data_IF_109893347965
#
_entry.id   IF_109893347965
#
_cell.length_a   1.000
_cell.length_b   1.000
_cell.length_c   1.000
_cell.angle_alpha   90.00
_cell.angle_beta   90.00
_cell.angle_gamma   90.00
#
_symmetry.space_group_name_H-M   'P 1'
#
loop_
_entity.id
_entity.type
_entity.pdbx_description
1 polymer ?
#
# COMPACT_ATOMS: atom_id res chain seq x y z
N UNK A 1 -6.70 -6.17 -9.31
CA UNK A 1 -5.65 -6.22 -10.13
C UNK A 1 -5.34 -7.72 -11.05
N UNK A 2 -4.88 -7.60 -12.17
CA UNK A 2 -4.46 -8.71 -13.42
C UNK A 2 -3.56 -8.63 -13.54
N UNK A 3 -2.54 -9.25 -13.84
CA UNK A 3 -1.60 -9.22 -14.78
C UNK A 3 -2.00 -10.05 -16.48
N UNK A 4 -1.02 -9.28 -17.07
CA UNK A 4 -1.43 -9.51 -18.62
C UNK A 4 0.42 -9.13 -19.22
N UNK A 5 0.06 -9.71 -20.42
CA UNK A 5 1.14 -9.49 -21.39
C UNK A 5 1.59 -11.19 -21.12
N UNK A 6 2.79 -11.31 -22.47
CA UNK A 6 3.12 -12.79 -23.19
C UNK A 6 3.60 -13.78 -21.95
N UNK A 7 3.94 -13.22 -20.72
CA UNK A 7 4.45 -14.08 -19.57
C UNK A 7 3.16 -14.45 -18.81
N UNK A 8 2.02 -13.70 -19.20
CA UNK A 8 0.76 -13.76 -18.12
C UNK A 8 0.02 -15.31 -18.02
N UNK A 9 0.52 -16.39 -18.77
CA UNK A 9 0.36 -18.01 -19.01
C UNK A 9 1.32 -18.62 -18.12
N UNK A 10 2.10 -17.78 -17.41
CA UNK A 10 3.14 -18.53 -16.60
C UNK A 10 2.71 -18.22 -15.30
N UNK A 11 2.66 -16.71 -14.34
CA UNK A 11 2.16 -15.93 -13.78
C UNK A 11 0.73 -15.64 -13.41
N UNK A 12 0.40 -16.24 -13.16
CA UNK A 12 -1.23 -16.23 -12.54
C UNK A 12 -1.00 -15.01 -11.52
N UNK A 13 -1.25 -13.93 -11.20
CA UNK A 13 -1.97 -13.19 -10.18
C UNK A 13 -3.04 -12.24 -10.34
N UNK A 14 -4.37 -12.72 -8.82
CA UNK A 14 -5.10 -11.90 -9.64
C UNK A 14 -4.85 -10.95 -7.98
N UNK A 15 -5.39 -9.76 -7.84
CA UNK A 15 -5.54 -9.23 -6.37
C UNK A 15 -6.55 -8.00 -6.67
N UNK A 16 -7.36 -8.45 -5.00
CA UNK A 16 -8.51 -7.07 -5.15
C UNK A 16 -7.75 -6.35 -3.88
N UNK A 17 -8.05 -5.12 -4.08
CA UNK A 17 -7.97 -4.22 -2.47
C UNK A 17 -8.97 -3.78 -2.38
N UNK A 18 -9.53 -3.46 -1.32
CA UNK A 18 -10.85 -2.65 -0.28
C UNK A 18 -10.02 -1.56 0.86
N UNK A 19 -10.75 -0.60 0.65
CA UNK A 19 -10.76 0.06 1.92
C UNK A 19 -11.51 1.14 2.02
N UNK A 20 -12.36 1.18 3.42
CA UNK A 20 -13.16 1.77 3.96
C UNK A 20 -13.15 3.04 5.34
N UNK A 21 -13.32 3.65 5.39
CA UNK A 21 -13.38 4.24 6.93
C UNK A 21 -14.44 5.49 6.60
N UNK A 22 -14.07 7.20 7.49
CA UNK A 22 -14.78 7.96 7.49
C UNK A 22 -13.90 9.21 7.20
N UNK A 23 -14.57 10.19 6.50
CA UNK A 23 -13.57 11.52 6.12
C UNK A 23 -14.14 12.17 7.32
N UNK A 24 -12.95 12.93 8.17
CA UNK A 24 -13.22 13.97 8.71
C UNK A 24 -12.07 15.05 8.97
N UNK A 25 -12.50 16.34 8.88
CA UNK A 25 -11.87 17.70 8.45
C UNK A 25 -11.04 17.23 7.43
N UNK A 26 -11.18 16.82 5.90
CA UNK A 26 -10.79 16.55 4.51
C UNK A 26 -9.67 15.62 4.83
N UNK A 27 -9.50 14.90 5.78
CA UNK A 27 -8.41 13.60 6.16
C UNK A 27 -9.49 12.07 6.39
N UNK A 28 -8.84 11.14 5.03
CA UNK A 28 -9.80 10.00 4.93
C UNK A 28 -8.84 9.16 6.83
N UNK A 29 -9.90 8.68 7.30
CA UNK A 29 -9.60 7.97 8.27
C UNK A 29 -10.00 6.39 8.33
N UNK A 30 -9.20 5.40 7.80
CA UNK A 30 -9.43 3.87 7.54
C UNK A 30 -9.96 3.41 8.58
N UNK A 31 -11.00 2.53 8.76
CA UNK A 31 -11.62 1.63 9.51
C UNK A 31 -11.61 0.42 9.23
N UNK A 32 -11.76 -0.02 7.66
CA UNK A 32 -10.85 -1.65 7.29
C UNK A 32 -10.58 -1.13 6.00
N UNK A 33 -9.37 -2.19 6.27
CA UNK A 33 -8.51 -2.54 5.39
C UNK A 33 -8.42 -4.26 4.58
N UNK A 34 -9.18 -4.49 3.19
CA UNK A 34 -8.73 -5.57 3.12
C UNK A 34 -8.03 -6.40 1.43
N UNK A 35 -6.85 -6.78 1.77
CA UNK A 35 -6.56 -7.43 0.41
C UNK A 35 -6.28 -8.43 0.20
N UNK A 36 -7.00 -8.83 -1.04
CA UNK A 36 -6.70 -10.55 -1.36
C UNK A 36 -6.32 -10.78 -2.39
N UNK A 37 -5.22 -11.58 -2.85
CA UNK A 37 -4.35 -12.08 -3.74
C UNK A 37 -4.20 -13.91 -4.06
N UNK A 38 -4.63 -13.88 -5.17
CA UNK A 38 -4.52 -15.57 -5.91
C UNK A 38 -2.95 -15.58 -6.65
N UNK A 39 -1.83 -16.16 -6.35
CA UNK A 39 -1.09 -16.89 -7.36
C UNK A 39 -1.47 -18.37 -7.80
N UNK A 40 -0.74 -19.00 -8.98
CA UNK A 40 -0.75 -20.14 -9.13
C UNK A 40 -0.17 -21.11 -7.60
N UNK A 41 0.23 -20.72 -7.03
CA UNK A 41 0.66 -21.48 -6.10
C UNK A 41 -0.13 -21.04 -4.91
N UNK A 42 -0.61 -20.13 -4.38
CA UNK A 42 -1.13 -19.89 -3.32
C UNK A 42 -2.17 -18.52 -2.97
N UNK A 43 -3.07 -19.00 -2.19
CA UNK A 43 -3.86 -17.24 -2.08
C UNK A 43 -3.45 -16.50 -1.14
N UNK A 44 -3.73 -15.50 -0.76
CA UNK A 44 -3.38 -14.73 0.54
C UNK A 44 -4.20 -13.63 0.73
N UNK A 45 -5.07 -13.77 2.18
CA UNK A 45 -6.18 -12.80 2.26
C UNK A 45 -5.12 -11.61 3.62
N UNK A 46 -5.02 -10.57 3.63
CA UNK A 46 -4.65 -9.70 4.76
C UNK A 46 -5.65 -8.95 5.01
N UNK A 47 -6.48 -8.58 6.25
CA UNK A 47 -7.35 -7.65 6.89
C UNK A 47 -6.75 -7.06 8.17
N UNK A 48 -6.96 -5.21 8.24
CA UNK A 48 -6.75 -4.95 8.63
C UNK A 48 -7.48 -3.99 9.39
N UNK A 49 -7.97 -3.69 10.46
CA UNK A 49 -9.23 -2.91 11.25
C UNK A 49 -8.20 -1.69 12.04
N UNK A 50 -8.87 -0.49 12.33
CA UNK A 50 -8.22 0.39 12.78
C UNK A 50 -9.72 1.04 14.14
N UNK A 51 -8.97 0.45 15.01
CA UNK A 51 -10.27 0.67 15.82
C UNK A 51 -9.92 1.61 17.09
N UNK A 52 -10.32 2.65 17.59
CA UNK A 52 -9.88 3.45 18.80
C UNK A 52 -8.76 3.47 19.19
N UNK A 53 -7.80 3.56 17.85
CA UNK A 53 -6.30 3.43 17.94
C UNK A 53 -5.61 2.49 17.75
N UNK A 54 -5.91 1.46 18.17
CA UNK A 54 -5.96 0.25 18.03
C UNK A 54 -5.74 -0.38 16.68
N UNK A 55 -4.23 -0.81 16.31
CA UNK A 55 -4.65 -1.74 14.49
C UNK A 55 -4.04 -3.47 14.86
N UNK A 56 -4.98 -3.82 14.52
CA UNK A 56 -5.42 -5.22 14.29
C UNK A 56 -5.34 -5.84 12.88
N UNK A 57 -4.30 -6.74 12.99
CA UNK A 57 -3.91 -7.43 11.65
C UNK A 57 -4.56 -8.97 11.39
N UNK A 58 -5.00 -9.25 10.67
CA UNK A 58 -5.44 -10.73 10.12
C UNK A 58 -4.26 -11.05 9.39
N UNK A 59 -4.44 -11.91 9.14
CA UNK A 59 -3.68 -12.99 7.70
C UNK A 59 -4.39 -14.23 7.49
N UNK A 60 -4.26 -14.42 6.49
CA UNK A 60 -4.96 -15.90 6.13
C UNK A 60 -3.79 -16.36 4.53
N UNK A 61 -3.36 -17.46 4.44
CA UNK A 61 -2.61 -17.87 5.75
C UNK A 61 -2.00 -17.19 7.52
N UNK A 62 -1.85 -17.49 8.08
CA UNK A 62 -1.11 -16.82 9.06
C UNK A 62 -0.08 -16.97 9.04
N UNK A 63 0.94 -15.93 8.89
CA UNK A 63 2.37 -15.99 9.23
C UNK A 63 2.64 -16.85 10.36
N UNK A 64 3.78 -17.64 9.75
CA UNK A 64 4.77 -18.61 11.02
C UNK A 64 5.73 -17.47 11.90
N UNK A 65 6.31 -16.46 11.11
CA UNK A 65 7.06 -15.60 12.20
C UNK A 65 6.58 -14.89 12.83
N UNK A 66 7.51 -14.72 14.17
CA UNK A 66 7.48 -13.87 15.07
C UNK A 66 7.56 -12.00 14.67
N UNK A 67 6.29 -11.27 14.73
CA UNK A 67 6.10 -9.85 14.58
C UNK A 67 7.62 -9.26 14.81
N UNK A 68 8.12 -8.58 14.55
CA UNK A 68 9.28 -7.43 14.76
C UNK A 68 8.71 -6.11 15.79
N UNK A 69 7.50 -5.69 15.70
CA UNK A 69 6.91 -4.96 15.67
C UNK A 69 5.63 -4.87 16.54
N UNK A 70 4.93 -4.33 18.03
CA UNK A 70 3.93 -4.64 17.75
C UNK A 70 2.86 -3.70 17.29
N UNK A 71 2.01 -3.93 16.43
CA UNK A 71 0.95 -3.75 15.44
C UNK A 71 0.04 -3.14 16.09
N UNK A 72 -0.80 -3.54 16.91
CA UNK A 72 -1.87 -3.02 17.89
C UNK A 72 -1.19 -1.21 18.27
N UNK A 73 0.29 -1.37 18.40
CA UNK A 73 0.73 0.27 18.65
C UNK A 73 0.23 1.43 17.95
N UNK A 74 0.45 0.58 16.66
CA UNK A 74 0.76 1.35 15.69
C UNK A 74 -0.59 2.97 15.33
N UNK A 75 -0.48 4.05 15.83
CA UNK A 75 -1.26 4.72 16.05
C UNK A 75 -0.83 5.94 14.77
N UNK A 76 -1.58 6.49 14.41
CA UNK A 76 -2.02 7.35 12.85
C UNK A 76 -1.36 6.52 11.28
N UNK A 77 -1.40 4.91 11.94
CA UNK A 77 -0.94 4.68 10.64
C UNK A 77 -2.51 3.99 9.77
N UNK A 78 -2.36 4.08 8.81
CA UNK A 78 -3.59 4.03 7.59
C UNK A 78 -2.96 2.68 6.71
N UNK A 79 -3.67 2.19 5.81
CA UNK A 79 -3.63 1.58 4.84
C UNK A 79 -3.47 1.83 3.41
N UNK A 80 -2.49 1.17 2.83
CA UNK A 80 -1.92 2.49 1.31
C UNK A 80 -2.99 3.06 0.23
N UNK A 81 -4.08 2.53 0.42
CA UNK A 81 -5.06 3.58 -0.07
C UNK A 81 -5.46 4.71 0.00
N UNK A 82 -5.90 4.53 1.69
CA UNK A 82 -6.25 5.95 2.32
C UNK A 82 -4.93 7.06 2.73
N UNK A 83 -3.69 5.77 2.85
CA UNK A 83 -2.44 7.38 3.03
C UNK A 83 -2.42 7.31 1.86
N UNK A 84 -2.69 7.02 0.21
CA UNK A 84 -2.69 7.56 -0.61
C UNK A 84 -3.75 8.71 -0.97
N UNK A 85 -4.82 8.52 -0.56
CA UNK A 85 -5.96 9.70 -0.82
C UNK A 85 -5.28 10.94 0.03
N UNK A 86 -5.24 10.15 1.24
CA UNK A 86 -4.73 11.43 2.09
C UNK A 86 -3.58 12.57 1.53
N UNK A 87 -2.68 11.82 0.90
CA UNK A 87 -1.53 12.49 -0.03
C UNK A 87 -2.16 13.61 -1.18
N UNK A 88 -3.17 12.68 -1.77
CA UNK A 88 -3.77 13.33 -3.05
C UNK A 88 -4.71 14.85 -1.92
N UNK A 89 -5.04 14.28 -0.74
CA UNK A 89 -5.91 15.32 -0.61
C UNK A 89 -4.97 16.58 0.56
N UNK A 90 -3.79 16.54 -0.01
CA UNK A 90 -2.83 17.70 0.35
C UNK A 90 -1.81 17.38 1.69
N UNK A 91 -2.24 16.33 2.23
CA UNK A 91 -0.77 15.67 3.08
C UNK A 91 0.65 15.49 2.36
N UNK A 92 1.33 16.14 3.24
CA UNK A 92 2.82 15.75 2.62
C UNK A 92 3.56 14.83 2.94
N UNK A 93 2.69 13.66 4.33
CA UNK A 93 3.37 12.16 4.35
C UNK A 93 1.67 11.78 5.02
N UNK A 94 2.18 9.94 4.85
CA UNK A 94 1.12 9.35 5.72
C UNK A 94 2.17 7.86 6.06
N UNK A 95 1.89 7.59 7.46
CA UNK A 95 2.39 6.24 8.11
C UNK A 95 1.79 5.37 7.29
N UNK A 96 1.88 4.58 7.12
CA UNK A 96 1.07 3.43 6.24
C UNK A 96 1.62 1.98 6.74
N UNK A 97 0.94 1.04 6.62
CA UNK A 97 1.18 -0.17 6.97
C UNK A 97 0.18 -1.10 6.00
N UNK A 98 0.45 -2.24 5.41
CA UNK A 98 0.21 -3.42 3.87
C UNK A 98 0.39 -4.72 4.75
N UNK A 99 0.14 -5.02 6.07
CA UNK A 99 0.02 -6.12 6.18
C UNK A 99 1.54 -6.95 6.49
N UNK A 100 2.64 -6.52 5.88
CA UNK A 100 3.79 -7.35 5.63
C UNK A 100 4.83 -6.41 6.25
N UNK A 101 4.65 -4.71 5.95
CA UNK A 101 5.39 -3.32 6.41
C UNK A 101 5.23 -2.50 7.35
N UNK A 102 6.17 -1.49 7.82
CA UNK A 102 5.44 -0.48 7.79
C UNK A 102 6.38 0.87 6.91
N UNK A 103 5.78 1.50 7.24
CA UNK A 103 6.87 2.59 6.39
C UNK A 103 5.96 3.96 6.09
N UNK A 104 6.47 5.06 5.95
CA UNK A 104 6.14 6.44 5.64
C UNK A 104 6.01 6.81 4.12
N UNK A 105 4.92 6.89 3.55
CA UNK A 105 5.00 7.85 2.42
C UNK A 105 5.62 9.41 2.41
N UNK A 106 6.25 9.69 1.87
CA UNK A 106 6.98 11.33 1.94
C UNK A 106 6.83 11.86 0.53
N UNK A 107 5.48 13.21 0.28
CA UNK A 107 5.67 13.66 -1.13
C UNK A 107 6.65 14.65 -0.95
N UNK A 108 7.37 14.48 -2.42
CA UNK A 108 8.89 15.03 -3.22
C UNK A 108 7.75 16.21 -4.20
N UNK A 109 8.81 17.12 -3.33
CA UNK A 109 8.50 17.78 -4.37
C UNK A 109 8.79 17.53 -6.10
N UNK A 110 7.90 18.50 -6.92
CA UNK A 110 7.70 17.99 -8.20
C UNK A 110 7.02 19.33 -8.82
N UNK A 111 7.52 19.76 -10.12
CA UNK A 111 7.10 20.67 -10.69
C UNK A 111 5.95 20.09 -12.19
N UNK A 112 6.00 18.94 -11.67
CA UNK A 112 5.65 18.12 -13.23
C UNK A 112 3.83 18.19 -11.81
N UNK A 113 2.74 18.46 -12.54
CA UNK A 113 1.20 18.97 -11.76
C UNK A 113 0.73 17.25 -11.90
N UNK A 114 0.49 16.86 -13.02
CA UNK A 114 0.10 15.59 -13.08
C UNK A 114 0.76 14.24 -12.85
N UNK A 115 2.14 14.37 -12.13
CA UNK A 115 2.45 13.58 -11.26
C UNK A 115 3.54 13.60 -10.10
N UNK A 116 2.47 12.77 -9.06
CA UNK A 116 3.21 12.85 -7.43
C UNK A 116 3.92 12.09 -7.14
N UNK A 117 5.44 12.27 -6.81
CA UNK A 117 6.62 11.12 -6.30
C UNK A 117 6.05 11.14 -5.15
N UNK A 118 6.40 9.67 -4.48
CA UNK A 118 6.29 9.25 -3.22
C UNK A 118 7.83 8.81 -2.82
N UNK A 119 8.46 9.34 -2.08
CA UNK A 119 9.37 8.11 -1.13
C UNK A 119 9.29 7.91 -0.08
N UNK A 120 10.28 6.48 -0.03
CA UNK A 120 9.29 5.63 1.21
C UNK A 120 10.58 5.91 2.44
N UNK A 121 9.95 5.58 3.69
CA UNK A 121 10.96 6.18 4.42
C UNK A 121 10.12 5.59 5.68
N UNK A 122 11.06 4.93 6.67
CA UNK A 122 11.22 4.41 7.92
C UNK A 122 10.41 2.87 7.80
N UNK A 123 11.38 2.49 6.40
CA UNK A 123 10.23 0.99 6.16
C UNK A 123 10.70 -0.03 7.60
N UNK A 124 10.16 -1.21 7.49
CA UNK A 124 10.16 -2.08 8.41
C UNK A 124 9.41 -3.52 8.36
N UNK A 125 10.09 -4.49 8.15
CA UNK A 125 9.39 -5.65 7.58
C UNK A 125 8.24 -5.96 9.53
N UNK A 126 7.21 -6.23 9.14
CA UNK A 126 6.60 -6.74 10.61
C UNK A 126 7.10 -8.12 11.20
N UNK A 127 7.30 -9.20 9.88
CA UNK A 127 8.03 -10.32 9.99
C UNK A 127 9.41 -10.65 10.36
N UNK A 128 9.64 -11.65 11.35
CA UNK A 128 10.93 -11.46 10.89
C UNK A 128 11.87 -12.29 9.81
N UNK A 129 11.15 -13.07 8.66
CA UNK A 129 11.95 -13.88 7.74
C UNK A 129 11.84 -12.85 6.40
N UNK A 130 10.95 -12.22 6.73
CA UNK A 130 10.83 -11.10 5.23
C UNK A 130 12.04 -10.07 5.72
N UNK A 131 12.99 -10.04 5.25
CA UNK A 131 14.50 -9.37 4.63
C UNK A 131 14.26 -8.46 3.90
N UNK A 132 12.85 -8.26 3.04
CA UNK A 132 13.36 -7.13 1.84
C UNK A 132 12.88 -5.72 2.31
N UNK A 133 13.75 -4.74 2.53
CA UNK A 133 14.20 -3.33 1.83
C UNK A 133 14.26 -2.59 1.32
N UNK A 134 13.47 -2.95 0.07
CA UNK A 134 13.92 -2.85 -1.37
C UNK A 134 12.85 -2.02 -1.72
N UNK A 135 11.71 -2.30 -1.44
CA UNK A 135 10.48 -0.32 -1.52
C UNK A 135 11.26 1.12 -1.61
N UNK A 136 11.37 1.71 -2.69
CA UNK A 136 12.27 3.40 -2.26
C UNK A 136 11.28 3.92 -3.30
N UNK A 137 10.22 4.17 -3.95
CA UNK A 137 9.31 5.00 -4.44
C UNK A 137 8.44 4.54 -4.78
N UNK A 138 6.96 5.49 -5.11
CA UNK A 138 6.02 4.95 -5.94
C UNK A 138 5.90 6.54 -6.56
N UNK A 139 5.37 6.43 -7.46
CA UNK A 139 5.04 7.34 -8.98
C UNK A 139 3.89 7.20 -9.03
N UNK A 140 3.00 8.10 -8.81
CA UNK A 140 1.40 8.04 -9.83
C UNK A 140 1.53 9.05 -11.00
N UNK A 141 0.56 8.84 -11.77
CA UNK A 141 0.84 10.08 -12.65
C UNK A 141 -0.85 9.93 -13.13
N UNK A 142 -1.53 11.02 -12.92
CA UNK A 142 -2.34 11.26 -12.72
C UNK A 142 -3.43 11.70 -13.75
N UNK A 143 -4.75 11.49 -13.89
CA UNK A 143 -5.73 11.99 -15.35
C UNK A 143 -5.45 13.36 -15.20
N UNK A 144 -5.84 13.89 -16.32
CA UNK A 144 -6.08 15.11 -16.71
C UNK A 144 -7.41 15.49 -15.80
N UNK A 145 -8.43 14.98 -15.35
CA UNK A 145 -9.23 15.06 -14.75
C UNK A 145 -9.34 14.66 -13.26
N UNK A 146 -8.07 14.54 -12.72
CA UNK A 146 -7.11 14.95 -12.08
C UNK A 146 -7.54 13.77 -10.48
N UNK A 147 -8.56 13.21 -10.35
CA UNK A 147 -8.56 12.36 -9.10
C UNK A 147 -7.60 10.72 -8.89
N UNK A 148 -8.27 10.16 -10.19
CA UNK A 148 -7.72 8.90 -10.17
C UNK A 148 -6.58 8.66 -11.18
N UNK A 149 -5.29 7.95 -10.37
CA UNK A 149 -3.88 7.97 -11.43
C UNK A 149 -4.08 7.39 -12.54
N UNK A 150 -3.67 7.29 -13.85
CA UNK A 150 -3.92 6.81 -15.14
C UNK A 150 -2.78 5.43 -14.69
N UNK A 151 -1.61 5.86 -14.13
CA UNK A 151 -0.73 4.65 -13.93
C UNK A 151 0.13 5.00 -12.80
N UNK A 152 0.43 3.75 -12.08
CA UNK A 152 1.10 4.10 -10.75
C UNK A 152 2.52 3.22 -11.52
N UNK A 153 3.46 3.70 -10.95
CA UNK A 153 5.24 2.94 -10.82
C UNK A 153 5.61 2.75 -9.56
N UNK A 154 5.92 1.71 -9.14
CA UNK A 154 6.03 1.08 -7.53
C UNK A 154 8.03 0.22 -8.13
N UNK A 155 8.60 1.13 -7.33
CA UNK A 155 10.33 1.39 -7.78
C UNK A 155 10.58 0.53 -6.70
N UNK A 156 11.46 -0.76 -6.59
CA UNK A 156 12.03 -1.43 -5.97
C UNK A 156 13.29 -1.43 -6.37
N UNK A 157 14.62 -1.48 -5.48
CA UNK A 157 16.30 -1.68 -6.12
C UNK A 157 15.85 -2.60 -6.89
N UNK A 158 15.46 -3.74 -7.37
CA UNK A 158 16.11 -4.65 -8.48
C UNK A 158 14.61 -4.17 -9.50
N UNK A 159 13.46 -3.79 -9.31
CA UNK A 159 12.71 -3.95 -10.42
C UNK A 159 11.50 -2.96 -10.16
N UNK A 160 11.03 -2.65 -11.44
CA UNK A 160 9.82 -1.55 -11.34
C UNK A 160 8.63 -2.52 -11.79
N UNK A 161 7.62 -1.98 -10.87
CA UNK A 161 6.03 -2.61 -11.35
C UNK A 161 4.96 -1.19 -11.48
N UNK A 162 4.69 -1.39 -13.28
CA UNK A 162 4.04 -1.05 -14.29
C UNK A 162 2.38 -1.25 -13.46
N UNK A 163 1.73 -0.68 -12.84
CA UNK A 163 0.02 -0.55 -12.87
C UNK A 163 -0.72 0.15 -14.02
N UNK A 164 -1.37 -0.43 -14.79
CA UNK A 164 -1.88 0.82 -15.47
C UNK A 164 -3.71 0.75 -14.71
N UNK A 165 -4.74 1.62 -14.87
CA UNK A 165 -5.99 1.91 -14.25
C UNK A 165 -6.85 1.91 -15.29
N UNK A 166 -7.55 1.49 -15.84
CA UNK A 166 -8.50 1.13 -16.89
C UNK A 166 -9.84 1.99 -16.51
#
# INVERSE_FOLDING_TARGET
LKNSGVFSPLYRFEGEYFSNGLVIDNQFIAKKYKQSWITKKQSKVVEISFDNGVTNLFQDPEEDEMARINVESLFQYYDPITSFINILSGFDEAKTIDGRRVYVMKKEPSDNLEKIKLKIKNYINIWADHKRNDLEKIEFYLNDNGFLPKKIKIFFKKRIFNLKMN
#
